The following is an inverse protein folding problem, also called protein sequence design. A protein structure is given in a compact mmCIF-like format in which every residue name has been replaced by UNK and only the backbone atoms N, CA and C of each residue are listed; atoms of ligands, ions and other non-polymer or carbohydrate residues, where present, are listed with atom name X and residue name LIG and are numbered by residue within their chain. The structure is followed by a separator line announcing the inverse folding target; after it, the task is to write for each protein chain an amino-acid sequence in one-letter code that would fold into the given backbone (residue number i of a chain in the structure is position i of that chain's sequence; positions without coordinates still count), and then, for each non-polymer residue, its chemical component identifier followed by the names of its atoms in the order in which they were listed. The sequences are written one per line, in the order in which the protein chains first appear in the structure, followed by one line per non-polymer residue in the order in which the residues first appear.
data_IF_243107334397
#
_entry.id   IF_243107334397
#
_cell.length_a   1.000
_cell.length_b   1.000
_cell.length_c   1.000
_cell.angle_alpha   90.00
_cell.angle_beta   90.00
_cell.angle_gamma   90.00
#
_symmetry.space_group_name_H-M   'P 1'
#
loop_
_entity.id
_entity.type
_entity.pdbx_description
1 polymer ?
#
# COMPACT_ATOMS: atom_id res chain seq x y z
N UNK A 1 16.73 10.46 8.65
CA UNK A 1 15.25 9.98 8.18
C UNK A 1 15.39 8.90 7.47
N UNK A 2 14.39 8.23 8.53
CA UNK A 2 14.00 6.74 7.84
C UNK A 2 13.26 7.04 6.22
N UNK A 3 13.50 6.08 5.81
CA UNK A 3 13.09 6.13 4.30
C UNK A 3 12.47 4.82 3.82
N UNK A 4 12.95 3.63 4.97
CA UNK A 4 12.82 2.36 4.16
C UNK A 4 11.48 2.14 4.93
N UNK A 5 10.74 1.75 4.55
CA UNK A 5 9.06 0.88 4.93
C UNK A 5 9.06 -0.19 4.84
N UNK A 6 8.75 -1.09 5.78
CA UNK A 6 8.18 -2.76 5.82
C UNK A 6 6.74 -2.81 4.92
N UNK A 7 6.96 -3.47 3.94
CA UNK A 7 6.20 -3.33 3.12
C UNK A 7 4.81 -4.16 3.29
N UNK A 8 4.64 -5.35 4.20
CA UNK A 8 3.64 -5.92 4.69
C UNK A 8 2.97 -4.68 5.51
N UNK A 9 3.63 -3.98 5.87
CA UNK A 9 3.19 -3.35 6.92
C UNK A 9 1.94 -1.80 6.13
N UNK A 10 2.69 -1.74 5.40
CA UNK A 10 2.15 -0.03 4.40
C UNK A 10 1.19 -0.43 2.91
N UNK A 11 1.60 -2.08 2.40
CA UNK A 11 0.76 -2.16 1.60
C UNK A 11 -1.17 -2.96 2.49
N UNK A 12 -1.89 -2.77 2.38
CA UNK A 12 -3.54 -3.13 2.43
C UNK A 12 -4.18 -3.20 1.67
N UNK A 13 -5.31 -3.79 1.75
CA UNK A 13 -6.37 -4.32 0.11
C UNK A 13 -7.59 -4.37 1.53
N UNK A 14 -8.58 -3.93 0.56
CA UNK A 14 -9.86 -3.42 0.92
C UNK A 14 -11.19 -3.98 0.31
N UNK A 15 -11.48 -4.60 0.29
CA UNK A 15 -12.78 -5.82 -0.45
C UNK A 15 -14.73 -4.90 -0.85
N UNK A 16 -14.51 -4.17 -1.65
CA UNK A 16 -15.50 -3.24 -1.91
C UNK A 16 -16.52 -3.62 -2.61
N UNK A 17 -17.69 -3.61 -1.64
CA UNK A 17 -19.58 -3.89 -2.43
C UNK A 17 -19.80 -2.66 -2.56
N UNK A 18 -20.00 -1.60 -1.97
CA UNK A 18 -20.74 -0.46 -2.00
C UNK A 18 -19.83 0.88 -1.78
N UNK A 19 -20.11 1.72 -1.98
CA UNK A 19 -19.56 3.12 -1.31
C UNK A 19 -19.09 3.31 0.05
N UNK A 20 -19.69 2.68 1.25
CA UNK A 20 -20.21 2.75 2.56
C UNK A 20 -18.12 1.63 2.60
N UNK A 21 -17.62 0.78 2.43
CA UNK A 21 -16.92 -0.16 2.26
C UNK A 21 -15.88 0.81 2.17
N UNK A 22 -15.81 2.08 1.47
CA UNK A 22 -14.65 3.11 1.05
C UNK A 22 -13.74 3.74 2.08
N UNK A 23 -13.03 3.52 2.47
CA UNK A 23 -11.86 4.25 3.80
C UNK A 23 -12.86 3.35 5.17
N UNK A 24 -13.14 1.91 5.28
CA UNK A 24 -13.64 1.46 6.51
C UNK A 24 -12.49 0.40 6.91
N UNK A 25 -11.60 0.94 7.82
CA UNK A 25 -10.31 0.25 8.98
C UNK A 25 -11.09 -0.99 8.81
N UNK A 26 -12.39 -1.42 8.93
CA UNK A 26 -12.56 -3.08 9.75
C UNK A 26 -12.84 -3.90 8.62
N UNK A 27 -12.60 -3.59 7.24
CA UNK A 27 -12.91 -4.61 6.57
C UNK A 27 -11.12 -4.12 5.49
N UNK A 28 -10.54 -3.34 5.86
CA UNK A 28 -9.01 -3.57 5.51
C UNK A 28 -8.46 -4.51 6.37
N UNK A 29 -7.45 -5.03 5.37
CA UNK A 29 -6.56 -6.34 5.07
C UNK A 29 -4.98 -6.44 5.20
N UNK A 30 -4.01 -6.38 6.06
CA UNK A 30 -2.56 -6.35 5.17
C UNK A 30 -1.88 -7.59 4.45
N UNK A 31 -1.04 -7.24 3.76
CA UNK A 31 -0.51 -8.02 2.76
C UNK A 31 0.47 -8.97 3.94
N UNK A 32 0.17 -9.98 3.74
CA UNK A 32 1.13 -11.42 4.53
C UNK A 32 2.40 -11.04 3.89
N UNK A 33 2.60 -11.52 2.71
CA UNK A 33 3.20 -11.68 1.71
C UNK A 33 3.58 -10.50 0.58
N UNK A 34 4.90 -9.93 0.89
CA UNK A 34 5.30 -8.89 -0.04
C UNK A 34 6.43 -9.16 -1.13
N UNK A 35 6.85 -10.21 -0.67
CA UNK A 35 8.80 -10.76 -1.34
C UNK A 35 8.60 -10.40 -2.69
N UNK A 36 7.71 -11.04 -2.95
CA UNK A 36 7.63 -11.15 -4.56
C UNK A 36 7.44 -9.83 -5.41
N UNK A 37 7.33 -8.84 -4.75
CA UNK A 37 7.11 -7.42 -5.32
C UNK A 37 8.42 -6.50 -4.76
N UNK A 38 8.28 -6.54 -3.19
CA UNK A 38 9.42 -5.70 -2.69
C UNK A 38 10.56 -6.45 -2.09
N UNK A 39 10.82 -7.53 -2.74
CA UNK A 39 12.15 -8.29 -2.87
C UNK A 39 12.28 -9.06 -1.59
N UNK A 40 13.48 -9.81 -0.82
CA UNK A 40 13.90 -11.02 -0.12
C UNK A 40 13.25 -9.91 1.28
N UNK A 41 14.16 -8.70 1.68
CA UNK A 41 13.60 -8.03 2.65
C UNK A 41 12.41 -7.32 2.90
N UNK A 42 11.27 -7.27 2.35
CA UNK A 42 10.06 -7.20 2.42
C UNK A 42 10.09 -5.51 2.67
N UNK A 43 11.19 -4.19 1.82
CA UNK A 43 11.22 -2.73 2.24
C UNK A 43 10.69 -2.29 1.11
N UNK A 44 10.17 -1.28 1.28
CA UNK A 44 10.15 -0.30 0.02
C UNK A 44 11.11 1.24 0.33
N UNK A 45 12.10 1.79 -0.04
CA UNK A 45 13.01 2.44 0.24
C UNK A 45 12.24 3.83 -1.13
N UNK A 46 12.72 4.84 0.13
CA UNK A 46 12.59 6.53 -0.33
C UNK A 46 10.93 6.55 -0.16
N UNK A 47 10.30 6.52 0.55
CA UNK A 47 9.18 7.12 1.23
C UNK A 47 9.41 7.53 2.38
N UNK A 48 8.67 7.99 3.14
CA UNK A 48 8.15 8.24 4.25
C UNK A 48 6.50 8.10 4.50
N UNK A 49 5.94 7.43 5.73
CA UNK A 49 4.66 7.38 6.10
C UNK A 49 4.21 6.88 4.77
N UNK A 50 4.70 5.98 4.32
CA UNK A 50 4.23 5.27 2.91
C UNK A 50 2.59 4.14 3.47
N UNK A 51 1.09 5.04 2.10
CA UNK A 51 0.43 4.08 2.49
C UNK A 51 -0.06 3.66 1.08
N UNK A 52 0.11 2.11 1.14
CA UNK A 52 -0.21 1.64 -0.36
C UNK A 52 -1.58 0.78 -0.04
N UNK A 53 -2.94 1.82 -0.86
CA UNK A 53 -4.37 0.98 -0.64
C UNK A 53 -4.62 0.35 -1.79
N UNK A 54 -5.30 -1.15 -2.11
CA UNK A 54 -5.75 -2.35 -3.08
C UNK A 54 -6.54 -2.34 -3.06
N UNK A 55 -7.35 -1.33 -3.53
CA UNK A 55 -9.29 -1.56 -3.78
C UNK A 55 -9.66 -2.66 -4.67
N UNK A 56 -10.17 -3.56 -3.98
CA UNK A 56 -10.78 -4.79 -4.86
C UNK A 56 -12.12 -4.58 -5.08
N UNK A 57 -12.88 -4.11 -6.65
CA UNK A 57 -14.34 -4.34 -6.10
C UNK A 57 -15.11 -5.77 -6.19
N UNK A 58 -15.72 -6.16 -5.60
CA UNK A 58 -16.29 -7.67 -5.11
C UNK A 58 -17.01 -8.36 -6.16
N UNK A 59 -17.33 -7.81 -7.28
CA UNK A 59 -17.95 -8.13 -7.82
C UNK A 59 -17.36 -8.22 -9.86
N UNK A 60 -16.12 -7.55 -9.52
CA UNK A 60 -15.77 -6.91 -10.92
C UNK A 60 -13.83 -7.91 -10.87
N UNK A 61 -13.60 -7.90 -11.74
CA UNK A 61 -11.52 -7.75 -11.59
C UNK A 61 -11.03 -6.14 -11.74
N UNK A 62 -11.78 -5.14 -11.55
CA UNK A 62 -11.33 -4.21 -11.08
C UNK A 62 -10.42 -3.79 -10.02
N UNK A 63 -9.51 -3.45 -10.28
CA UNK A 63 -8.53 -2.80 -8.89
C UNK A 63 -8.28 -1.34 -9.41
N UNK A 64 -8.48 -0.68 -8.22
CA UNK A 64 -7.97 1.06 -7.59
C UNK A 64 -6.40 0.53 -7.00
N UNK A 65 -5.80 1.48 -7.47
CA UNK A 65 -4.03 1.50 -6.07
C UNK A 65 -4.23 2.79 -5.52
N UNK A 66 -4.23 2.96 -4.69
CA UNK A 66 -4.13 4.30 -4.16
C UNK A 66 -2.10 4.49 -3.52
N UNK A 67 -1.81 5.64 -3.69
CA UNK A 67 -0.53 5.69 -3.13
C UNK A 67 -0.35 6.92 -2.64
N UNK A 68 -0.06 6.80 -1.63
CA UNK A 68 -0.35 8.14 -0.24
C UNK A 68 1.07 7.86 0.46
N UNK A 69 1.42 9.60 0.55
CA UNK A 69 3.17 9.11 1.87
C UNK A 69 2.92 10.53 1.54
N UNK A 70 4.02 11.01 3.05
CA UNK A 70 4.38 12.38 3.42
C UNK A 70 5.39 13.00 2.60
N UNK A 71 6.65 12.34 2.33
CA UNK A 71 7.88 12.73 1.70
C UNK A 71 8.26 11.41 1.02
N UNK A 72 8.41 11.90 -0.58
CA UNK A 72 9.74 11.10 -1.08
C UNK A 72 10.83 11.41 -1.62
N UNK A 73 11.71 10.55 -1.52
CA UNK A 73 13.10 11.00 -2.17
C UNK A 73 13.06 11.94 -3.53
N UNK A 74 14.12 12.92 -3.40
CA UNK A 74 14.23 13.26 -4.89
C UNK A 74 15.34 12.94 -5.69
N UNK A 75 15.14 12.28 -6.88
CA UNK A 75 16.14 11.41 -7.42
C UNK A 75 17.44 12.40 -8.28
N UNK A 76 17.33 13.70 -7.84
CA UNK A 76 17.84 14.67 -8.41
C UNK A 76 18.72 15.02 -7.43
N UNK A 77 18.77 14.65 -6.15
CA UNK A 77 19.54 15.11 -4.76
C UNK A 77 20.55 14.19 -4.38
N UNK A 78 20.28 13.01 -5.48
CA UNK A 78 21.31 11.92 -4.53
C UNK A 78 21.64 10.86 -6.13
#
# INVERSE_FOLDING_TARGET
MDLNEQANEVIAFELIRSEKDVNNEVIEFASEFTHQISGENERIFGYKNLKIDIFCLSLSTNFYLNIDYEEKINPKKY
#
